data_IF_039586267752
#
_entry.id   IF_039586267752
#
_cell.length_a   1.000
_cell.length_b   1.000
_cell.length_c   1.000
_cell.angle_alpha   90.00
_cell.angle_beta   90.00
_cell.angle_gamma   90.00
#
_symmetry.space_group_name_H-M   'P 1'
#
loop_
_entity.id
_entity.type
_entity.pdbx_description
1 polymer ?
#
# COMPACT_ATOMS: atom_id res chain seq x y z
N UNK A 1 28.53 -21.05 -23.93
CA UNK A 1 27.11 -20.32 -24.16
C UNK A 1 26.88 -19.17 -23.38
N UNK A 2 26.77 -18.05 -24.12
CA UNK A 2 26.27 -16.85 -23.71
C UNK A 2 25.22 -17.10 -22.87
N UNK A 3 24.90 -16.53 -22.15
CA UNK A 3 23.43 -16.46 -21.48
C UNK A 3 22.88 -15.22 -22.01
N UNK A 4 21.42 -15.90 -22.69
CA UNK A 4 21.06 -14.80 -22.76
C UNK A 4 20.05 -13.58 -21.78
N UNK A 5 20.85 -12.47 -21.69
CA UNK A 5 20.82 -11.56 -20.40
C UNK A 5 19.48 -10.69 -21.20
N UNK A 6 18.18 -10.76 -21.46
CA UNK A 6 17.32 -10.19 -21.57
C UNK A 6 17.09 -9.26 -20.50
N UNK A 7 17.90 -8.51 -19.95
CA UNK A 7 17.56 -7.33 -18.81
C UNK A 7 16.92 -6.45 -19.49
N UNK A 8 15.61 -6.61 -19.57
CA UNK A 8 14.45 -5.49 -19.50
C UNK A 8 14.45 -4.69 -18.23
N UNK A 9 14.36 -3.64 -18.80
CA UNK A 9 14.64 -2.43 -17.91
C UNK A 9 13.78 -2.04 -16.80
N UNK A 10 13.90 -2.19 -15.72
CA UNK A 10 12.47 -1.88 -14.78
C UNK A 10 11.65 -0.44 -15.25
N UNK A 11 10.02 -1.15 -15.62
CA UNK A 11 9.67 -0.04 -15.48
C UNK A 11 8.91 1.06 -14.45
N UNK A 12 8.79 0.07 -13.35
CA UNK A 12 8.70 0.87 -11.90
C UNK A 12 9.49 -0.17 -10.73
N UNK A 13 9.49 0.80 -10.32
CA UNK A 13 9.46 0.13 -8.38
C UNK A 13 8.79 0.01 -7.87
N UNK A 14 8.28 -1.20 -7.12
CA UNK A 14 7.37 -1.55 -6.36
C UNK A 14 7.64 -1.93 -5.06
N UNK A 15 7.13 -1.44 -3.98
CA UNK A 15 7.67 -1.06 -2.45
C UNK A 15 6.21 -1.57 -1.71
N UNK A 16 6.12 -2.25 -0.84
CA UNK A 16 4.92 -2.68 -0.17
C UNK A 16 5.12 -3.39 1.32
N UNK A 17 3.50 -3.89 1.49
CA UNK A 17 3.60 -4.87 1.86
C UNK A 17 2.81 -6.23 1.09
N UNK A 18 2.49 -7.10 1.72
CA UNK A 18 1.93 -8.41 1.27
C UNK A 18 1.08 -8.37 -0.23
N UNK A 19 0.75 -6.99 -0.46
CA UNK A 19 -0.48 -6.95 -0.79
C UNK A 19 0.30 -6.21 -2.31
N UNK A 20 1.68 -5.73 -2.38
CA UNK A 20 2.48 -6.05 -3.22
C UNK A 20 2.75 -6.71 -4.59
N UNK A 21 2.33 -8.01 -3.33
CA UNK A 21 2.81 -9.68 -4.28
C UNK A 21 1.45 -9.43 -5.22
N UNK A 22 0.36 -9.34 -5.58
CA UNK A 22 -0.46 -9.82 -6.45
C UNK A 22 -0.19 -9.01 -7.56
N UNK A 23 0.31 -7.92 -7.37
CA UNK A 23 0.57 -6.51 -8.09
C UNK A 23 1.50 -7.32 -9.21
N UNK A 24 2.76 -7.47 -8.52
CA UNK A 24 4.01 -8.16 -9.21
C UNK A 24 3.73 -9.32 -9.55
N UNK A 25 2.71 -10.40 -9.45
CA UNK A 25 1.86 -11.07 -10.02
C UNK A 25 1.06 -10.94 -11.48
N UNK A 26 0.37 -9.45 -11.23
CA UNK A 26 -0.08 -9.27 -12.58
C UNK A 26 0.52 -8.72 -13.49
N UNK A 27 1.83 -8.02 -12.98
CA UNK A 27 2.69 -7.71 -14.16
C UNK A 27 3.64 -8.23 -14.66
N UNK A 28 4.21 -9.65 -13.73
CA UNK A 28 4.93 -10.61 -14.56
C UNK A 28 3.79 -11.54 -15.70
N UNK A 29 2.48 -11.52 -15.60
CA UNK A 29 1.60 -12.18 -16.63
C UNK A 29 1.06 -11.00 -17.57
N UNK A 30 1.32 -10.03 -17.58
CA UNK A 30 1.11 -8.95 -18.84
C UNK A 30 3.08 -8.63 -19.11
N UNK A 31 4.42 -9.02 -18.89
CA UNK A 31 5.20 -9.48 -18.95
C UNK A 31 5.99 -7.79 -19.03
N UNK A 32 4.93 -6.72 -17.83
CA UNK A 32 5.70 -5.69 -17.30
C UNK A 32 7.12 -5.70 -17.00
N UNK A 33 7.89 -5.35 -17.07
CA UNK A 33 9.14 -5.24 -16.20
C UNK A 33 9.48 -4.79 -14.84
N UNK A 34 9.51 -4.74 -13.58
CA UNK A 34 9.37 -3.84 -12.53
C UNK A 34 10.56 -4.72 -11.38
N UNK A 35 11.15 -3.96 -10.67
CA UNK A 35 11.52 -4.73 -9.50
C UNK A 35 10.87 -4.10 -8.02
N UNK A 36 11.43 -5.15 -7.05
CA UNK A 36 11.12 -5.25 -6.07
C UNK A 36 9.70 -5.95 -5.64
N UNK A 37 8.74 -5.57 -4.73
CA UNK A 37 7.73 -6.57 -4.03
C UNK A 37 7.01 -6.02 -2.61
N UNK A 38 6.94 -7.30 -1.86
CA UNK A 38 6.57 -6.94 -0.21
C UNK A 38 7.83 -6.74 -0.13
N UNK A 39 8.13 -5.86 1.07
CA UNK A 39 9.00 -5.69 2.15
C UNK A 39 8.60 -6.21 3.39
N UNK A 40 7.94 -6.24 3.75
CA UNK A 40 6.91 -6.75 5.63
C UNK A 40 5.26 -7.03 5.43
N UNK A 41 4.91 -7.18 6.51
CA UNK A 41 3.79 -7.36 6.65
C UNK A 41 3.09 -6.04 6.97
N UNK A 42 1.94 -5.75 6.97
CA UNK A 42 0.91 -4.67 7.20
C UNK A 42 1.38 -4.03 8.56
N UNK A 43 1.41 -4.52 9.50
CA UNK A 43 1.60 -3.95 10.95
C UNK A 43 3.14 -3.21 11.01
N UNK A 44 3.95 -3.67 10.10
CA UNK A 44 5.77 -3.51 10.07
C UNK A 44 5.55 -2.18 9.49
N UNK A 45 4.48 -1.32 9.05
CA UNK A 45 4.88 -0.06 8.60
C UNK A 45 3.83 0.99 9.45
N UNK A 46 3.36 0.48 10.61
CA UNK A 46 2.49 1.43 11.77
C UNK A 46 3.29 1.77 12.98
N UNK A 47 4.89 1.74 12.37
CA UNK A 47 5.48 1.61 13.58
C UNK A 47 6.49 2.57 12.88
N UNK A 48 7.80 3.27 13.51
CA UNK A 48 8.87 4.26 12.65
C UNK A 48 9.46 2.86 12.54
N UNK A 49 9.31 2.52 10.93
CA UNK A 49 10.12 1.72 10.11
C UNK A 49 11.42 2.17 9.36
N UNK A 50 11.30 3.22 9.52
CA UNK A 50 12.65 3.89 8.41
C UNK A 50 13.27 4.98 9.61
N UNK A 51 14.74 5.43 8.58
CA UNK A 51 15.28 6.77 8.92
C UNK A 51 15.47 7.12 7.38
N UNK A 52 15.07 8.81 7.73
CA UNK A 52 15.69 9.45 6.65
C UNK A 52 17.58 9.62 6.67
N UNK A 53 17.80 9.47 5.25
CA UNK A 53 18.81 10.36 4.59
C UNK A 53 18.89 11.56 3.59
N UNK A 54 19.90 12.00 3.22
CA UNK A 54 19.66 12.78 2.18
C UNK A 54 18.92 12.53 1.52
N UNK A 55 19.43 11.58 0.49
CA UNK A 55 19.09 11.07 -0.87
C UNK A 55 18.48 9.44 -0.75
N UNK A 56 17.93 9.09 0.09
CA UNK A 56 17.41 8.16 0.31
C UNK A 56 16.65 7.37 1.67
N UNK A 57 16.10 6.13 1.76
CA UNK A 57 15.56 6.16 3.48
C UNK A 57 16.40 4.45 3.59
N UNK A 58 16.51 4.31 5.17
CA UNK A 58 17.08 3.33 5.40
C UNK A 58 15.86 2.72 6.54
N UNK A 59 15.71 1.17 6.17
CA UNK A 59 14.93 0.54 6.84
C UNK A 59 15.58 -0.16 8.36
N UNK A 60 14.24 -0.17 9.02
CA UNK A 60 15.20 -0.12 11.03
C UNK A 60 15.23 -1.93 10.56
N UNK A 61 14.55 -2.49 10.16
CA UNK A 61 14.55 -3.81 9.89
C UNK A 61 15.34 -4.55 8.98
N UNK A 62 16.52 -5.31 9.61
CA UNK A 62 17.61 -6.02 8.58
C UNK A 62 17.05 -6.88 7.55
N UNK A 63 15.77 -7.26 7.10
CA UNK A 63 15.04 -8.21 6.39
C UNK A 63 14.63 -7.09 5.08
N UNK A 64 13.95 -5.95 5.45
CA UNK A 64 12.82 -5.16 5.21
C UNK A 64 14.16 -4.60 4.33
N UNK A 65 15.57 -3.58 4.96
CA UNK A 65 16.74 -3.45 4.45
C UNK A 65 16.90 -4.07 3.22
N UNK A 66 17.47 -5.21 3.61
CA UNK A 66 18.03 -6.33 2.21
C UNK A 66 17.15 -6.01 1.63
N UNK A 67 15.95 -6.67 1.44
CA UNK A 67 14.80 -6.78 0.83
C UNK A 67 14.81 -5.49 -0.33
N UNK A 68 14.70 -4.09 0.47
CA UNK A 68 14.99 -2.98 -0.63
C UNK A 68 16.25 -2.30 -1.22
N UNK A 69 17.31 -3.34 -0.57
CA UNK A 69 18.45 -2.92 -1.43
C UNK A 69 18.56 -3.91 -2.50
N UNK A 70 17.85 -5.20 -2.56
CA UNK A 70 17.65 -6.13 -3.71
C UNK A 70 16.29 -4.98 -4.98
N UNK A 71 15.92 -4.56 -4.25
CA UNK A 71 14.90 -4.01 -5.16
C UNK A 71 15.59 -2.52 -5.92
N UNK A 72 16.36 -2.19 -5.74
CA UNK A 72 17.14 -1.42 -6.55
C UNK A 72 18.36 -1.97 -7.01
N UNK A 73 18.89 -2.85 -7.05
CA UNK A 73 19.95 -4.04 -7.70
C UNK A 73 19.76 -3.68 -9.49
N UNK A 74 18.41 -4.00 -10.03
CA UNK A 74 18.64 -3.94 -11.53
C UNK A 74 18.34 -2.36 -11.84
N UNK A 75 18.43 -1.54 -11.06
CA UNK A 75 18.31 -0.31 -11.54
C UNK A 75 19.83 0.62 -11.64
N UNK A 76 20.56 -0.45 -11.36
CA UNK A 76 22.07 -0.51 -11.35
C UNK A 76 22.91 1.29 -10.34
N UNK A 77 21.47 1.63 -9.52
CA UNK A 77 21.47 2.72 -8.46
C UNK A 77 21.47 2.14 -6.96
N UNK A 78 22.76 3.39 -6.02
CA UNK A 78 22.89 3.44 -4.86
C UNK A 78 21.97 3.66 -3.84
N UNK A 79 20.51 4.36 -4.31
CA UNK A 79 19.74 5.58 -3.34
C UNK A 79 18.83 5.56 -3.79
N UNK A 80 17.89 5.53 -3.41
CA UNK A 80 16.40 5.95 -4.40
C UNK A 80 16.23 6.92 -4.50
N UNK A 81 16.78 8.44 -4.46
CA UNK A 81 16.97 9.58 -5.20
C UNK A 81 17.54 9.43 -6.42
N UNK A 82 17.83 8.22 -7.11
CA UNK A 82 18.47 8.16 -8.26
C UNK A 82 17.32 7.02 -9.36
N UNK A 83 16.80 6.47 -8.87
CA UNK A 83 15.54 5.73 -9.29
C UNK A 83 14.73 7.02 -10.59
N UNK A 84 14.85 6.40 -11.41
CA UNK A 84 14.44 7.62 -12.79
C UNK A 84 12.95 6.48 -13.12
N UNK A 85 12.65 6.00 -12.72
CA UNK A 85 11.02 5.37 -12.80
C UNK A 85 10.28 5.70 -11.53
N UNK A 86 8.69 5.67 -12.50
CA UNK A 86 7.35 5.44 -10.75
C UNK A 86 8.04 4.79 -9.64
N UNK A 87 7.80 5.51 -8.68
CA UNK A 87 7.55 4.34 -7.77
C UNK A 87 5.70 4.02 -7.47
N UNK A 88 5.39 2.46 -7.24
CA UNK A 88 4.03 2.23 -7.02
C UNK A 88 4.16 1.11 -5.70
N UNK A 89 3.05 2.28 -4.55
CA UNK A 89 3.94 1.52 -3.02
C UNK A 89 2.11 0.78 -2.61
N UNK A 90 1.86 0.22 -1.38
CA UNK A 90 1.02 -0.21 -0.95
C UNK A 90 1.39 -0.05 0.49
N UNK A 91 2.52 0.68 1.05
CA UNK A 91 3.00 0.99 2.63
C UNK A 91 2.11 1.94 3.09
N UNK A 92 2.07 1.57 3.83
CA UNK A 92 0.79 2.26 5.25
C UNK A 92 -0.80 1.97 4.80
N UNK A 93 -1.10 1.29 4.19
CA UNK A 93 -2.54 0.97 3.38
C UNK A 93 -3.03 -0.71 3.78
N UNK A 94 -2.36 -1.06 4.84
CA UNK A 94 -2.56 -2.13 5.29
C UNK A 94 -4.19 -1.61 6.59
N UNK A 95 -5.21 -1.43 5.94
CA UNK A 95 -6.22 -1.02 6.88
C UNK A 95 -7.07 -1.74 7.97
N UNK A 96 -6.87 -3.35 7.46
CA UNK A 96 -7.23 -4.27 8.57
C UNK A 96 -6.46 -4.48 9.81
N UNK A 97 -5.54 -3.78 9.81
CA UNK A 97 -4.58 -3.71 11.23
C UNK A 97 -5.32 -2.62 11.85
N UNK A 98 -5.46 -1.69 11.33
CA UNK A 98 -5.86 -0.35 12.14
C UNK A 98 -7.34 -0.23 12.44
N UNK A 99 -7.68 -1.53 11.63
CA UNK A 99 -9.63 -1.71 11.92
C UNK A 99 -9.75 -2.44 12.87
N UNK A 100 -8.32 -3.36 13.24
CA UNK A 100 -8.34 -4.27 14.43
C UNK A 100 -9.56 -4.31 15.60
N UNK A 101 -10.66 -4.86 15.66
CA UNK A 101 -11.68 -4.63 16.24
C UNK A 101 -11.61 -4.37 17.62
N UNK A 102 -10.91 -5.51 18.26
CA UNK A 102 -10.48 -4.64 19.90
C UNK A 102 -9.77 -3.74 20.59
N UNK A 103 -8.89 -2.71 19.38
CA UNK A 103 -8.56 -1.59 19.49
C UNK A 103 -9.66 -0.18 19.63
N UNK A 104 -11.25 -0.68 19.04
CA UNK A 104 -12.12 0.28 19.09
C UNK A 104 -13.16 -0.33 19.86
N UNK A 105 -13.45 -1.45 20.90
CA UNK A 105 -14.05 -1.29 21.70
C UNK A 105 -14.54 -0.46 22.77
N UNK A 106 -13.50 0.10 23.59
CA UNK A 106 -13.80 0.97 24.22
C UNK A 106 -13.96 2.33 23.63
N UNK A 107 -14.29 2.57 22.74
CA UNK A 107 -15.54 3.62 21.85
C UNK A 107 -16.04 3.52 21.57
N UNK A 108 -16.67 2.19 21.61
CA UNK A 108 -18.25 1.84 21.45
C UNK A 108 -18.99 1.84 22.71
N UNK A 109 -20.40 1.65 22.47
CA UNK A 109 -21.50 1.51 23.63
C UNK A 109 -21.54 0.12 24.03
N UNK A 110 -22.39 -0.30 24.69
CA UNK A 110 -22.68 -1.61 25.06
C UNK A 110 -23.43 -2.48 24.14
N UNK A 111 -23.85 -1.95 23.11
CA UNK A 111 -25.04 -2.49 21.96
C UNK A 111 -23.96 -2.22 20.18
N UNK A 112 -22.37 -1.98 20.40
CA UNK A 112 -21.54 -2.14 19.86
C UNK A 112 -21.34 -1.20 18.90
N UNK A 113 -22.13 0.05 18.72
CA UNK A 113 -22.14 0.94 18.07
C UNK A 113 -21.28 2.12 18.88
N UNK A 114 -20.71 3.29 17.48
CA UNK A 114 -20.12 4.12 17.82
C UNK A 114 -21.27 5.83 18.06
N UNK A 115 -20.43 6.35 19.00
CA UNK A 115 -21.25 7.44 19.18
C UNK A 115 -21.17 8.24 17.83
N UNK A 116 -22.37 9.34 17.86
CA UNK A 116 -22.78 9.61 16.80
C UNK A 116 -21.39 10.79 16.11
N UNK A 117 -21.23 10.58 14.97
CA UNK A 117 -20.07 11.38 14.61
C UNK A 117 -18.68 11.20 14.98
N UNK A 118 -18.40 9.97 16.10
CA UNK A 118 -17.32 9.43 16.58
C UNK A 118 -16.07 9.09 15.03
N UNK A 119 -16.74 8.22 14.37
CA UNK A 119 -15.57 8.11 12.87
C UNK A 119 -15.47 8.76 12.20
N UNK A 120 -15.53 10.59 12.47
CA UNK A 120 -15.41 11.43 11.21
C UNK A 120 -14.98 12.80 12.00
N UNK A 121 -15.09 11.87 13.46
CA UNK A 121 -14.70 13.16 14.42
C UNK A 121 -13.03 13.23 15.11
N UNK A 122 -12.40 14.24 15.55
CA UNK A 122 -11.37 15.08 15.66
C UNK A 122 -10.18 13.67 16.34
N UNK A 123 -11.12 12.91 17.07
CA UNK A 123 -10.22 11.92 17.93
C UNK A 123 -9.98 10.38 17.04
N UNK A 124 -10.50 9.86 16.43
CA UNK A 124 -10.77 9.53 15.31
C UNK A 124 -9.78 9.76 14.37
N UNK A 125 -9.71 10.65 13.78
CA UNK A 125 -8.79 11.42 12.87
C UNK A 125 -7.45 11.47 13.71
N UNK A 126 -7.23 11.82 14.91
CA UNK A 126 -5.96 11.39 15.60
C UNK A 126 -5.17 11.14 15.44
N UNK A 127 -6.08 9.69 15.77
CA UNK A 127 -5.51 8.38 16.17
C UNK A 127 -4.88 7.91 14.98
N UNK A 128 -5.92 7.53 14.22
CA UNK A 128 -5.55 7.25 12.54
C UNK A 128 -4.32 7.98 11.95
N UNK A 129 -4.29 9.64 11.71
CA UNK A 129 -3.18 9.93 11.53
C UNK A 129 -1.70 9.98 12.91
N UNK A 130 -1.75 9.76 13.62
CA UNK A 130 -1.03 9.03 14.64
C UNK A 130 -0.11 7.76 14.42
N UNK A 131 -1.04 6.66 14.06
CA UNK A 131 -0.59 5.28 13.58
C UNK A 131 -0.15 5.52 12.00
N UNK A 132 -0.40 6.35 11.24
CA UNK A 132 -0.09 6.42 9.55
C UNK A 132 0.61 7.66 10.01
N UNK A 133 1.01 8.00 10.08
CA UNK A 133 2.40 8.90 9.88
C UNK A 133 3.75 8.36 9.66
N UNK A 134 3.41 7.10 10.34
CA UNK A 134 5.28 6.85 9.59
C UNK A 134 5.32 6.54 7.98
N UNK A 135 4.14 6.26 7.37
CA UNK A 135 4.27 5.70 6.25
C UNK A 135 3.47 6.99 5.16
N UNK A 136 2.66 7.69 6.05
CA UNK A 136 2.64 9.12 5.39
C UNK A 136 3.97 9.87 5.12
N UNK A 137 4.88 9.65 6.58
CA UNK A 137 6.25 10.48 5.86
C UNK A 137 7.13 9.51 5.11
N UNK A 138 6.88 8.54 4.66
CA UNK A 138 7.65 7.54 3.67
C UNK A 138 7.27 8.19 2.37
N UNK A 139 5.59 8.78 1.94
CA UNK A 139 4.98 9.11 0.42
C UNK A 139 6.04 10.61 0.53
N UNK A 140 5.68 11.23 1.55
CA UNK A 140 6.53 13.11 1.80
C UNK A 140 7.70 12.67 1.12
N UNK A 141 8.69 12.22 1.72
CA UNK A 141 9.94 11.96 2.04
C UNK A 141 10.26 11.09 -0.39
N UNK A 142 9.13 10.27 -0.53
CA UNK A 142 9.68 9.93 -1.61
C UNK A 142 9.60 10.64 -2.76
N UNK A 143 8.63 12.10 -2.61
CA UNK A 143 8.35 13.17 -3.38
C UNK A 143 9.15 14.12 -2.95
N UNK A 144 9.88 14.66 -1.76
CA UNK A 144 11.23 15.25 -1.55
C UNK A 144 12.51 14.97 -2.57
N UNK A 145 12.58 13.42 -2.95
CA UNK A 145 13.26 12.85 -3.56
C UNK A 145 13.20 12.86 -5.20
N UNK A 146 11.85 13.89 -5.22
CA UNK A 146 11.74 13.92 -7.07
C UNK A 146 10.95 12.75 -7.62
N UNK A 147 10.44 11.64 -6.65
CA UNK A 147 10.21 10.30 -7.46
C UNK A 147 8.60 10.72 -7.95
N UNK A 148 8.24 10.62 -9.05
CA UNK A 148 6.53 9.71 -9.42
C UNK A 148 6.05 9.11 -8.83
N UNK A 149 5.17 9.03 -7.25
CA UNK A 149 5.32 8.28 -6.94
C UNK A 149 3.42 7.43 -6.62
N UNK A 150 3.12 6.53 -6.92
CA UNK A 150 1.78 6.42 -6.66
C UNK A 150 1.16 5.29 -5.42
N UNK A 151 -0.19 5.88 -4.78
CA UNK A 151 -0.28 4.81 -3.99
C UNK A 151 -1.51 4.03 -4.43
N UNK A 152 -1.65 2.70 -4.31
CA UNK A 152 -2.06 1.73 -4.23
C UNK A 152 -3.12 1.07 -3.06
N UNK A 153 -4.39 1.45 -3.48
CA UNK A 153 -5.55 1.45 -2.28
C UNK A 153 -5.39 -0.33 -2.01
N UNK A 154 -5.39 -0.41 -0.80
CA UNK A 154 -5.68 -2.26 -0.41
C UNK A 154 -6.83 -2.54 -1.31
N UNK A 155 -7.33 -4.07 -1.27
CA UNK A 155 -8.62 -4.72 -1.27
C UNK A 155 -9.52 -4.17 -0.55
N UNK A 156 -10.53 -4.45 -0.98
CA UNK A 156 -11.76 -4.44 0.25
C UNK A 156 -12.46 -5.31 0.63
N UNK A 157 -11.55 -5.53 1.41
CA UNK A 157 -11.35 -7.50 2.19
C UNK A 157 -10.96 -7.00 3.64
N UNK A 158 -12.22 -7.00 4.67
CA UNK A 158 -12.43 -6.82 5.93
C UNK A 158 -12.30 -8.35 6.79
N UNK A 159 -11.13 -8.59 7.28
CA UNK A 159 -11.60 -9.97 7.93
C UNK A 159 -12.48 -9.60 8.87
N UNK A 160 -12.32 -10.57 9.85
CA UNK A 160 -13.16 -11.15 10.80
C UNK A 160 -13.23 -10.71 11.99
N UNK A 161 -11.57 -9.98 12.30
CA UNK A 161 -11.36 -9.41 13.35
C UNK A 161 -11.20 -7.67 13.45
N UNK A 162 -11.40 -7.47 11.97
CA UNK A 162 -11.85 -6.00 11.54
C UNK A 162 -13.14 -5.81 11.86
N UNK A 163 -13.51 -4.07 12.56
CA UNK A 163 -14.72 -3.22 12.43
C UNK A 163 -14.35 -3.06 10.71
N UNK A 164 -15.51 -3.22 10.29
CA UNK A 164 -15.90 -2.60 8.83
C UNK A 164 -15.93 -1.33 8.63
N UNK A 165 -16.76 -0.45 9.89
CA UNK A 165 -16.95 0.85 9.69
C UNK A 165 -15.92 1.65 10.10
N UNK A 166 -14.41 1.42 10.73
CA UNK A 166 -13.29 1.79 11.51
C UNK A 166 -12.56 1.56 9.83
N UNK A 167 -12.49 0.19 9.39
CA UNK A 167 -11.84 0.27 7.83
C UNK A 167 -12.26 1.23 6.82
N UNK A 168 -13.46 1.67 6.63
CA UNK A 168 -13.91 2.42 5.66
C UNK A 168 -13.72 3.96 6.22
N UNK A 169 -14.03 3.76 6.83
CA UNK A 169 -13.60 5.65 8.15
C UNK A 169 -12.27 5.54 7.55
N UNK A 170 -11.19 5.19 8.53
CA UNK A 170 -9.67 5.31 8.08
C UNK A 170 -9.10 5.20 6.56
N UNK A 171 -9.85 4.18 5.64
CA UNK A 171 -9.54 4.43 4.48
C UNK A 171 -9.82 5.76 3.74
N UNK A 172 -10.40 6.63 4.12
CA UNK A 172 -11.40 7.80 3.55
C UNK A 172 -10.30 8.28 4.09
N UNK A 173 -10.12 8.80 5.16
CA UNK A 173 -9.38 9.38 5.62
C UNK A 173 -7.84 9.60 5.04
N UNK A 174 -6.84 8.30 4.94
CA UNK A 174 -5.66 8.01 4.01
C UNK A 174 -6.29 8.29 2.90
N UNK A 175 -7.27 8.39 1.76
CA UNK A 175 -7.05 8.95 0.86
C UNK A 175 -7.13 10.31 0.84
N UNK A 176 -7.53 11.31 1.76
CA UNK A 176 -7.62 12.46 1.40
C UNK A 176 -6.11 12.87 2.29
N UNK A 177 -5.07 12.03 3.68
CA UNK A 177 -3.82 12.65 3.34
C UNK A 177 -3.28 12.15 2.43
N UNK A 178 -2.92 11.00 1.78
CA UNK A 178 -2.48 11.02 0.18
C UNK A 178 -2.47 11.89 -0.60
N UNK A 179 -3.48 12.46 -1.20
CA UNK A 179 -4.18 13.39 -1.95
C UNK A 179 -3.56 14.88 -1.16
N UNK A 180 -3.89 15.27 -0.38
CA UNK A 180 -3.03 16.56 0.32
C UNK A 180 -1.03 16.26 0.39
N UNK A 181 -1.01 14.85 0.51
CA UNK A 181 0.44 14.75 -0.19
C UNK A 181 1.08 15.32 -1.57
N UNK A 182 -0.19 15.26 -2.57
CA UNK A 182 -0.68 15.26 -3.88
C UNK A 182 0.01 13.92 -4.32
N UNK A 183 -0.07 12.68 -3.40
CA UNK A 183 0.42 11.19 -4.37
C UNK A 183 -1.09 11.05 -5.36
N UNK A 184 -0.45 10.22 -6.10
CA UNK A 184 -1.20 9.42 -7.02
C UNK A 184 -2.16 8.68 -6.78
N UNK A 185 -3.25 8.35 -6.59
CA UNK A 185 -3.66 6.94 -6.23
C UNK A 185 -4.03 5.88 -7.39
N UNK A 186 -3.94 4.53 -6.84
CA UNK A 186 -4.41 3.71 -7.70
C UNK A 186 -5.57 3.12 -7.05
N UNK A 187 -7.02 3.60 -7.69
CA UNK A 187 -8.43 3.14 -7.02
C UNK A 187 -8.65 2.83 -8.09
N UNK A 188 -9.12 0.88 -7.53
CA UNK A 188 -10.06 0.09 -8.61
C UNK A 188 -11.06 0.07 -7.82
N UNK A 189 -11.64 0.69 -6.72
CA UNK A 189 -12.62 0.20 -5.95
C UNK A 189 -13.64 0.19 -6.97
N UNK A 190 -14.25 1.22 -7.83
CA UNK A 190 -15.52 0.98 -8.58
C UNK A 190 -15.60 -0.31 -9.45
N UNK A 191 -14.47 -0.66 -10.03
CA UNK A 191 -14.41 -2.01 -10.65
C UNK A 191 -14.80 -2.85 -9.69
N UNK A 192 -13.90 -3.32 -8.56
CA UNK A 192 -13.19 -4.26 -7.60
C UNK A 192 -14.44 -4.65 -6.75
N UNK A 193 -15.49 -3.68 -6.34
CA UNK A 193 -16.30 -3.50 -5.03
C UNK A 193 -17.74 -4.01 -5.93
N UNK A 194 -18.80 -4.43 -4.83
CA UNK A 194 -19.98 -4.08 -4.35
C UNK A 194 -20.57 -2.82 -4.32
N UNK A 195 -21.92 -2.47 -3.95
CA UNK A 195 -22.63 -1.68 -3.88
C UNK A 195 -22.55 -1.20 -2.33
N UNK A 196 -22.03 -2.42 -1.58
CA UNK A 196 -21.96 -1.89 -0.23
C UNK A 196 -20.35 -1.39 0.06
N UNK A 197 -19.26 -1.43 -0.73
CA UNK A 197 -17.97 -1.52 -0.83
C UNK A 197 -17.07 -2.21 -0.29
N UNK A 198 -17.44 -3.62 -0.47
CA UNK A 198 -16.70 -4.80 -0.25
C UNK A 198 -16.96 -5.46 -1.59
N UNK A 199 -15.55 -6.22 -1.78
CA UNK A 199 -14.71 -6.56 -2.28
C UNK A 199 -15.33 -7.79 -3.31
N UNK A 200 -15.48 -7.54 -4.69
CA UNK A 200 -16.39 -8.85 -5.29
C UNK A 200 -15.88 -9.83 -5.13
N UNK A 201 -16.29 -10.90 -4.79
CA UNK A 201 -15.74 -12.59 -4.56
C UNK A 201 -14.99 -13.00 -6.09
N UNK A 202 -15.24 -12.09 -7.46
CA UNK A 202 -14.51 -12.35 -8.86
C UNK A 202 -13.13 -11.93 -8.43
N UNK A 203 -12.92 -11.14 -7.55
CA UNK A 203 -11.23 -10.13 -7.21
C UNK A 203 -10.36 -11.08 -5.97
N UNK A 204 -11.14 -11.93 -5.14
CA UNK A 204 -11.07 -12.45 -3.69
C UNK A 204 -10.16 -13.29 -3.90
N UNK A 205 -8.88 -13.59 -3.05
CA UNK A 205 -8.13 -14.66 -3.14
C UNK A 205 -9.24 -15.95 -2.31
N UNK A 206 -9.54 -17.25 -2.79
CA UNK A 206 -10.25 -18.00 -2.24
C UNK A 206 -9.78 -18.37 -0.75
N UNK A 207 -8.74 -18.22 0.05
CA UNK A 207 -8.30 -19.26 0.82
C UNK A 207 -7.65 -18.19 2.28
N UNK A 208 -7.74 -16.97 1.30
CA UNK A 208 -6.97 -15.82 2.17
C UNK A 208 -8.19 -15.10 2.76
N UNK A 209 -8.03 -14.28 4.01
CA UNK A 209 -9.03 -13.26 3.75
C UNK A 209 -8.88 -11.62 3.80
N UNK A 210 -7.64 -11.42 3.52
CA UNK A 210 -6.54 -10.07 3.21
C UNK A 210 -6.27 -9.52 1.45
N UNK A 211 -5.93 -10.45 0.80
CA UNK A 211 -5.76 -10.76 -0.46
C UNK A 211 -6.21 -10.35 -1.35
N UNK A 212 -6.50 -9.59 -2.54
CA UNK A 212 -6.87 -9.89 -3.56
C UNK A 212 -5.98 -10.75 -4.42
N UNK A 213 -6.80 -11.53 -5.53
CA UNK A 213 -6.26 -12.66 -6.23
C UNK A 213 -5.37 -12.27 -7.99
N UNK A 214 -5.61 -12.42 -8.57
CA UNK A 214 -4.60 -12.01 -10.04
C UNK A 214 -5.75 -10.93 -10.40
N UNK A 215 -6.94 -11.24 -10.67
CA UNK A 215 -7.74 -10.56 -11.46
C UNK A 215 -8.12 -9.23 -10.75
N UNK A 216 -7.86 -8.96 -9.51
CA UNK A 216 -7.27 -7.49 -8.90
C UNK A 216 -6.06 -7.31 -9.16
N UNK A 217 -5.12 -7.56 -9.03
CA UNK A 217 -3.89 -6.93 -9.52
C UNK A 217 -4.07 -6.66 -11.11
N UNK A 218 -4.63 -7.35 -11.65
CA UNK A 218 -4.61 -7.06 -13.09
C UNK A 218 -5.46 -5.41 -13.63
N UNK A 219 -6.66 -5.19 -12.59
CA UNK A 219 -7.37 -4.34 -12.47
C UNK A 219 -6.25 -2.89 -12.34
N UNK A 220 -5.40 -3.55 -11.17
CA UNK A 220 -4.23 -2.10 -10.72
C UNK A 220 -3.31 -1.85 -11.78
N UNK A 221 -2.81 -2.91 -12.64
CA UNK A 221 -1.89 -2.91 -13.96
C UNK A 221 -2.45 -2.18 -14.98
N UNK A 222 -3.67 -3.20 -14.95
CA UNK A 222 -4.08 -1.77 -16.04
C UNK A 222 -4.42 -0.23 -15.58
N UNK A 223 -5.34 0.17 -14.35
CA UNK A 223 -4.88 1.57 -13.92
C UNK A 223 -3.76 2.10 -13.67
N UNK A 224 -2.64 1.77 -13.64
CA UNK A 224 -1.49 1.95 -13.66
C UNK A 224 -0.85 2.46 -14.88
N UNK A 225 -0.96 1.06 -16.25
CA UNK A 225 -0.89 1.68 -17.49
C UNK A 225 -1.63 2.68 -18.33
N UNK A 226 -3.09 2.50 -17.76
CA UNK A 226 -3.43 3.97 -18.09
C UNK A 226 -3.24 5.15 -17.55
N UNK A 227 -2.83 5.44 -16.41
CA UNK A 227 -2.05 6.65 -15.80
C UNK A 227 -0.36 6.74 -16.35
N UNK A 228 0.15 6.34 -17.24
CA UNK A 228 1.49 6.24 -18.02
C UNK A 228 2.59 6.13 -17.16
N UNK A 229 2.15 4.84 -16.14
CA UNK A 229 3.36 3.80 -15.83
C UNK A 229 3.65 2.99 -17.18
#
# INVERSE_FOLDING_TARGET
MKTPCSITTPRFLLLGDSHAGVIGKAAQARELPFSGGPLGTGRDFAVDFFSLTRHDVVFRDVEMERLYRQALEPFEVPQLAKVGVPLVSTIGLSLHYLATAPNWICYQTPDGEFDEGFLTGPLFESIIDTLSRPALAFYEQARALNLKVSAVLPPQRVPELSDPRVFMAAQALLIERLLGLGIELIDVRAAANDELGFQLPAYCEVDDPLHGNLAFGELIVEQLLKQGL
#
